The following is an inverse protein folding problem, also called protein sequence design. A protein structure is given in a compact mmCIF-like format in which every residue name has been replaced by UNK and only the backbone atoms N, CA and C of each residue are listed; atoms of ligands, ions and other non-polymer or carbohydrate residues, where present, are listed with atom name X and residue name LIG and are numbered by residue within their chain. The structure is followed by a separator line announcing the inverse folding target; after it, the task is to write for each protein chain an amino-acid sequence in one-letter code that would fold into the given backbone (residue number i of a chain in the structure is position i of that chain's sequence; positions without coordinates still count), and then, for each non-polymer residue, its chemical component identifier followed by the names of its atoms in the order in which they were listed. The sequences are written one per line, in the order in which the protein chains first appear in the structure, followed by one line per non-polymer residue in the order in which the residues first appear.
data_IF_924449108497
#
_entry.id   IF_924449108497
#
_cell.length_a   1.000
_cell.length_b   1.000
_cell.length_c   1.000
_cell.angle_alpha   90.00
_cell.angle_beta   90.00
_cell.angle_gamma   90.00
#
_symmetry.space_group_name_H-M   'P 1'
#
loop_
_entity.id
_entity.type
_entity.pdbx_description
1 polymer ?
#
# COMPACT_ATOMS: atom_id res chain seq x y z
N UNK A 1 11.96 14.62 14.94
CA UNK A 1 11.02 13.21 14.66
C UNK A 1 10.61 13.83 13.24
N UNK A 2 9.83 15.15 13.43
CA UNK A 2 8.74 15.61 12.76
C UNK A 2 9.13 15.83 11.31
N UNK A 3 10.53 16.15 11.11
CA UNK A 3 11.00 16.51 9.75
C UNK A 3 11.54 15.31 9.06
N UNK A 4 11.93 14.14 10.11
CA UNK A 4 12.24 12.93 9.45
C UNK A 4 10.96 11.75 8.80
N UNK A 5 9.67 12.02 9.69
CA UNK A 5 8.68 11.32 9.38
C UNK A 5 7.64 11.88 8.30
N UNK A 6 7.79 13.52 7.90
CA UNK A 6 7.84 14.51 6.63
C UNK A 6 8.75 13.68 5.29
N UNK A 7 10.06 13.44 5.47
CA UNK A 7 10.97 13.19 4.56
C UNK A 7 10.52 11.78 4.06
N UNK A 8 10.04 10.74 5.24
CA UNK A 8 9.88 9.51 4.55
C UNK A 8 8.72 9.29 4.08
N UNK A 9 7.89 9.89 4.67
CA UNK A 9 6.11 10.18 3.87
C UNK A 9 6.43 10.48 2.64
N UNK A 10 6.87 11.58 2.32
CA UNK A 10 7.37 12.30 0.66
C UNK A 10 8.59 11.49 0.27
N UNK A 11 9.19 10.51 0.91
CA UNK A 11 10.01 9.67 0.00
C UNK A 11 10.14 9.59 -1.26
N UNK A 12 10.56 9.31 -2.61
CA UNK A 12 10.88 9.09 -3.87
C UNK A 12 11.32 7.56 -3.63
N UNK A 13 10.88 6.92 -5.23
CA UNK A 13 11.66 5.58 -5.31
C UNK A 13 12.84 5.67 -6.12
N UNK A 14 14.00 5.57 -6.21
CA UNK A 14 14.94 5.39 -7.13
C UNK A 14 15.09 3.74 -7.42
N UNK A 15 13.87 3.78 -8.36
CA UNK A 15 13.97 2.40 -9.40
C UNK A 15 15.22 1.79 -10.24
N UNK A 16 16.42 1.34 -9.07
CA UNK A 16 17.30 0.70 -9.42
C UNK A 16 17.44 -0.60 -10.78
N UNK A 17 16.53 -1.46 -10.62
CA UNK A 17 16.39 -2.81 -11.08
C UNK A 17 14.46 -3.11 -11.17
N UNK A 18 14.30 -3.08 -12.42
CA UNK A 18 12.82 -3.72 -12.68
C UNK A 18 12.81 -5.01 -12.79
N UNK A 19 12.27 -5.78 -12.09
CA UNK A 19 11.99 -7.35 -12.13
C UNK A 19 10.70 -7.55 -13.66
N UNK A 20 11.53 -8.16 -14.78
CA UNK A 20 10.80 -7.99 -15.69
C UNK A 20 9.06 -9.27 -15.90
N UNK A 21 9.28 -10.44 -14.91
CA UNK A 21 8.34 -10.83 -14.33
C UNK A 21 6.61 -9.85 -13.77
N UNK A 22 6.94 -8.86 -12.92
CA UNK A 22 6.46 -7.74 -12.57
C UNK A 22 5.60 -6.97 -13.87
N UNK A 23 7.04 -6.48 -14.80
CA UNK A 23 6.38 -5.90 -16.20
C UNK A 23 5.16 -6.58 -16.49
N UNK A 24 5.82 -7.95 -17.47
CA UNK A 24 4.92 -8.97 -17.69
C UNK A 24 3.53 -9.15 -17.11
N UNK A 25 3.80 -9.16 -15.98
CA UNK A 25 2.48 -9.13 -15.30
C UNK A 25 1.35 -7.85 -15.57
N UNK A 26 1.81 -6.36 -14.96
CA UNK A 26 1.19 -5.23 -15.06
C UNK A 26 0.78 -5.24 -16.52
N UNK A 27 1.15 -5.65 -17.42
CA UNK A 27 1.20 -5.86 -19.07
C UNK A 27 0.00 -6.81 -18.94
N UNK A 28 0.09 -7.23 -18.54
CA UNK A 28 -1.48 -8.42 -18.70
C UNK A 28 -2.30 -8.93 -17.90
N UNK A 29 -2.01 -7.81 -16.79
CA UNK A 29 -3.45 -6.86 -15.98
C UNK A 29 -4.44 -6.18 -16.65
N UNK A 30 -5.69 -6.91 -16.94
CA UNK A 30 -6.85 -5.80 -17.16
C UNK A 30 -6.97 -4.77 -16.68
N UNK A 31 -7.05 -4.05 -15.97
CA UNK A 31 -6.70 -2.88 -14.88
C UNK A 31 -5.35 -2.90 -13.98
N UNK A 32 -4.94 -1.76 -13.95
CA UNK A 32 -3.48 -1.13 -12.75
C UNK A 32 -4.05 -0.03 -12.29
N UNK A 33 -4.00 -0.07 -11.09
CA UNK A 33 -4.18 1.40 -10.25
C UNK A 33 -3.19 0.95 -8.90
N UNK A 34 -2.96 2.44 -8.84
CA UNK A 34 -1.56 3.00 -7.92
C UNK A 34 -2.28 4.05 -6.93
N UNK A 35 -1.61 3.74 -6.12
CA UNK A 35 -1.62 5.32 -4.57
C UNK A 35 -1.42 6.25 -5.22
N UNK A 36 -2.08 7.23 -4.59
CA UNK A 36 -1.42 8.64 -5.37
C UNK A 36 -0.10 9.16 -4.72
N UNK A 37 0.74 8.47 -3.94
CA UNK A 37 2.07 8.71 -3.18
C UNK A 37 2.70 9.04 -4.38
N UNK A 38 3.61 9.77 -4.91
CA UNK A 38 4.70 9.94 -5.73
C UNK A 38 5.29 8.27 -6.15
N UNK A 39 6.26 8.19 -4.81
CA UNK A 39 6.78 6.88 -5.28
C UNK A 39 5.75 5.51 -5.67
N UNK A 40 4.60 5.36 -5.48
CA UNK A 40 4.03 4.54 -5.98
C UNK A 40 3.47 4.95 -8.10
N UNK A 41 3.23 6.38 -8.08
CA UNK A 41 3.51 6.82 -9.32
C UNK A 41 4.36 6.33 -10.01
N UNK A 42 5.70 6.89 -9.73
CA UNK A 42 7.03 6.78 -10.31
C UNK A 42 7.07 5.25 -10.63
N UNK A 43 6.90 4.32 -9.31
CA UNK A 43 6.87 2.81 -9.07
C UNK A 43 6.07 2.45 -10.94
N UNK A 44 5.09 2.79 -11.15
CA UNK A 44 4.14 2.36 -12.29
C UNK A 44 4.74 2.92 -13.04
N UNK A 45 5.17 4.43 -13.58
CA UNK A 45 6.27 4.65 -14.79
C UNK A 45 6.82 3.98 -15.03
N UNK A 46 7.61 3.23 -13.80
CA UNK A 46 8.92 2.71 -14.10
C UNK A 46 8.43 1.30 -14.45
N UNK A 47 7.43 0.56 -14.55
CA UNK A 47 6.82 -1.00 -15.15
C UNK A 47 6.51 -0.86 -16.42
N UNK A 48 6.60 0.41 -17.35
CA UNK A 48 6.20 0.55 -18.79
C UNK A 48 4.91 0.01 -19.08
N UNK A 49 3.94 0.36 -18.24
CA UNK A 49 2.50 -0.17 -18.71
C UNK A 49 1.80 1.27 -18.67
N UNK A 50 1.29 0.99 -19.91
CA UNK A 50 0.43 2.40 -20.48
C UNK A 50 -0.61 2.52 -20.37
N UNK A 51 -0.91 1.76 -18.89
CA UNK A 51 -2.31 1.60 -18.24
C UNK A 51 -2.75 3.19 -17.31
N UNK A 52 -3.53 3.58 -18.23
CA UNK A 52 -3.74 4.63 -17.85
C UNK A 52 -4.91 5.16 -16.22
N UNK A 53 -4.62 4.54 -15.63
CA UNK A 53 -5.37 4.57 -14.39
C UNK A 53 -4.59 5.44 -13.33
N UNK A 54 -5.41 6.24 -13.51
CA UNK A 54 -5.07 7.69 -12.38
C UNK A 54 -4.76 7.46 -11.17
N UNK A 55 -3.71 7.76 -10.50
CA UNK A 55 -3.32 7.71 -9.25
C UNK A 55 -4.55 7.71 -8.02
N UNK A 56 -4.79 6.91 -7.56
CA UNK A 56 -6.02 7.11 -6.15
C UNK A 56 -5.54 7.19 -5.27
N UNK A 57 -6.21 8.17 -4.00
CA UNK A 57 -5.87 8.64 -2.74
C UNK A 57 -6.49 7.08 -1.80
N UNK A 58 -7.48 6.51 -2.17
CA UNK A 58 -8.14 5.10 -1.52
C UNK A 58 -7.39 4.32 -1.65
N UNK A 59 -5.90 4.15 -1.82
CA UNK A 59 -4.79 3.51 -2.10
C UNK A 59 -3.78 3.93 -1.21
N UNK A 60 -3.65 5.08 -1.06
CA UNK A 60 -2.60 6.03 -0.12
C UNK A 60 -2.26 4.97 1.14
N UNK A 61 -0.98 5.28 1.61
CA UNK A 61 -0.28 4.37 2.78
C UNK A 61 -1.32 5.27 3.83
N UNK A 62 -1.15 4.57 5.05
CA UNK A 62 -1.63 5.45 6.88
C UNK A 62 0.20 5.42 7.10
N UNK A 63 -0.43 7.29 6.65
CA UNK A 63 0.78 7.83 7.55
C UNK A 63 1.02 7.48 8.86
N UNK A 64 2.60 7.51 9.26
CA UNK A 64 3.41 6.77 10.16
C UNK A 64 2.93 8.29 11.34
N UNK A 65 1.98 8.04 12.56
CA UNK A 65 1.83 9.23 13.82
C UNK A 65 3.56 9.57 13.88
N UNK A 66 3.33 10.74 14.75
CA UNK A 66 4.33 11.07 15.17
C UNK A 66 4.10 12.06 16.79
N UNK A 67 5.41 11.60 17.75
CA UNK A 67 5.00 13.01 18.75
C UNK A 67 5.26 14.44 18.37
N UNK A 68 5.17 15.39 19.27
CA UNK A 68 5.72 16.42 18.85
C UNK A 68 7.40 16.78 19.35
N UNK A 69 7.71 15.64 19.92
CA UNK A 69 8.65 15.68 20.77
C UNK A 69 9.75 14.84 19.64
N UNK A 70 11.52 15.02 20.01
CA UNK A 70 12.03 14.78 18.79
C UNK A 70 13.28 13.87 19.93
N UNK A 71 13.05 13.04 21.06
CA UNK A 71 13.90 12.70 22.11
C UNK A 71 13.36 11.65 22.47
N UNK A 72 13.94 10.18 22.36
CA UNK A 72 15.53 10.35 22.63
C UNK A 72 15.61 9.93 21.18
N UNK A 73 17.46 10.31 21.00
CA UNK A 73 17.63 9.47 19.81
C UNK A 73 17.71 7.98 19.51
N UNK A 74 17.18 7.25 18.64
CA UNK A 74 17.14 6.23 18.35
C UNK A 74 17.02 5.71 16.83
N UNK A 75 17.26 4.64 16.53
CA UNK A 75 17.20 4.42 14.84
C UNK A 75 16.14 4.08 14.38
N UNK A 76 15.91 4.99 12.81
CA UNK A 76 14.64 5.29 12.36
C UNK A 76 13.85 3.88 11.85
N UNK A 77 14.59 2.62 11.82
CA UNK A 77 13.65 1.21 12.61
C UNK A 77 12.41 1.46 13.49
N UNK A 78 13.60 1.79 14.88
CA UNK A 78 13.12 1.45 15.83
C UNK A 78 11.84 2.16 16.04
N UNK A 79 11.75 3.80 15.53
CA UNK A 79 10.79 4.64 15.56
C UNK A 79 9.73 3.99 14.70
N UNK A 80 9.74 3.46 13.38
CA UNK A 80 8.92 2.92 12.58
C UNK A 80 8.07 2.04 13.13
N UNK A 81 8.43 0.98 13.90
CA UNK A 81 8.10 -0.11 14.38
C UNK A 81 7.36 0.33 15.96
N UNK A 82 7.82 0.92 16.67
CA UNK A 82 7.28 1.79 17.69
C UNK A 82 5.97 2.52 17.69
N UNK A 83 5.91 3.25 16.46
CA UNK A 83 4.69 4.24 15.97
C UNK A 83 3.89 3.59 15.35
N UNK A 84 4.07 2.53 14.41
CA UNK A 84 3.48 1.28 13.74
C UNK A 84 2.26 0.69 14.97
N UNK A 85 3.21 0.31 15.95
CA UNK A 85 2.62 -0.54 17.26
C UNK A 85 1.40 0.42 17.49
N UNK A 86 2.01 1.68 18.04
CA UNK A 86 1.42 2.43 18.74
C UNK A 86 -0.03 2.94 18.39
N UNK A 87 -0.06 3.02 17.12
CA UNK A 87 -0.83 3.62 15.95
C UNK A 87 -2.42 2.40 15.62
N UNK A 88 -1.41 1.23 15.88
CA UNK A 88 -2.48 0.23 16.27
C UNK A 88 -3.64 0.51 17.52
N UNK A 89 -2.62 0.69 18.40
CA UNK A 89 -2.94 0.70 19.82
C UNK A 89 -3.70 2.05 19.57
N UNK A 90 -4.00 2.88 18.81
CA UNK A 90 -4.62 4.10 19.44
C UNK A 90 -4.35 5.34 18.62
N UNK A 91 -2.65 5.35 18.74
CA UNK A 91 -2.07 6.89 18.97
C UNK A 91 -1.95 7.25 17.36
N UNK A 92 -2.72 8.23 17.20
CA UNK A 92 -2.96 8.56 15.56
C UNK A 92 -2.66 10.32 15.84
N UNK A 93 -1.84 10.64 16.06
CA UNK A 93 -1.34 12.21 16.39
C UNK A 93 -0.97 12.31 15.25
N UNK A 94 -1.36 13.18 14.83
CA UNK A 94 -0.37 14.19 12.81
C UNK A 94 -0.99 13.18 11.62
N UNK A 95 -1.94 12.29 11.88
CA UNK A 95 -2.27 11.24 10.95
C UNK A 95 -3.88 10.47 11.51
N UNK A 96 -4.40 10.07 10.21
CA UNK A 96 -5.74 9.57 10.66
C UNK A 96 -5.43 7.73 11.46
N UNK A 97 -6.51 7.97 12.30
CA UNK A 97 -6.63 7.13 13.16
C UNK A 97 -7.07 4.93 12.12
N UNK A 98 -6.47 4.41 13.08
CA UNK A 98 -6.31 2.78 12.65
C UNK A 98 -8.23 2.43 12.17
N UNK A 99 -9.09 3.09 12.78
CA UNK A 99 -10.67 3.25 11.90
C UNK A 99 -10.67 4.05 10.78
N UNK A 100 -10.10 4.62 10.78
CA UNK A 100 -10.26 5.42 9.43
C UNK A 100 -9.49 4.40 8.03
N UNK A 101 -8.78 4.29 8.23
CA UNK A 101 -7.96 3.21 7.60
C UNK A 101 -8.36 2.10 7.24
N UNK A 102 -9.40 1.53 8.02
CA UNK A 102 -9.53 0.52 7.86
C UNK A 102 -11.36 0.70 7.10
N UNK A 103 -11.39 1.48 7.36
CA UNK A 103 -12.94 2.18 6.59
C UNK A 103 -12.39 2.26 5.24
N UNK A 104 -11.11 3.41 4.80
CA UNK A 104 -10.63 3.02 3.62
C UNK A 104 -10.35 2.05 3.19
N UNK A 105 -9.75 0.90 3.52
CA UNK A 105 -9.20 -0.45 3.11
C UNK A 105 -10.78 -0.91 2.68
N UNK A 106 -12.26 -1.31 3.60
CA UNK A 106 -13.28 -1.48 2.93
C UNK A 106 -13.29 -1.49 1.84
N UNK A 107 -13.17 -0.18 1.65
CA UNK A 107 -14.01 0.95 0.15
C UNK A 107 -13.08 0.34 -0.84
N UNK A 108 -11.69 0.35 -0.55
CA UNK A 108 -10.68 0.02 -1.61
C UNK A 108 -10.95 -1.53 -2.22
N UNK A 109 -11.06 -2.17 -0.93
CA UNK A 109 -11.28 -3.97 -1.39
C UNK A 109 -12.67 -3.94 -1.97
N UNK A 110 -13.38 -3.12 -2.17
CA UNK A 110 -14.94 -3.23 -3.00
C UNK A 110 -14.31 -2.86 -4.65
N UNK A 111 -13.75 -1.76 -4.43
CA UNK A 111 -13.60 -1.15 -5.52
C UNK A 111 -12.40 -2.10 -6.34
N UNK A 112 -12.07 -2.63 -5.69
CA UNK A 112 -10.63 -3.58 -6.52
C UNK A 112 -11.85 -5.03 -7.09
N UNK A 113 -12.32 -5.07 -6.06
CA UNK A 113 -13.60 -6.35 -6.59
C UNK A 113 -14.42 -5.91 -7.63
N UNK A 114 -14.63 -5.09 -8.02
CA UNK A 114 -15.45 -4.35 -8.93
C UNK A 114 -14.49 -4.21 -10.24
N UNK A 115 -13.43 -3.80 -10.07
CA UNK A 115 -12.47 -3.98 -11.45
C UNK A 115 -11.89 -5.27 -11.52
N UNK A 116 -12.02 -6.01 -10.70
CA UNK A 116 -11.39 -7.60 -11.02
C UNK A 116 -12.91 -7.99 -11.66
N UNK A 117 -14.25 -7.68 -11.50
CA UNK A 117 -14.98 -8.58 -12.30
C UNK A 117 -15.16 -8.01 -13.76
N UNK A 118 -15.34 -6.37 -13.55
CA UNK A 118 -15.27 -5.82 -15.03
C UNK A 118 -13.73 -6.28 -15.76
N UNK A 119 -12.50 -6.21 -15.56
CA UNK A 119 -11.32 -6.61 -16.00
C UNK A 119 -10.60 -8.02 -15.59
N UNK A 120 -11.27 -9.05 -15.33
CA UNK A 120 -10.70 -10.50 -15.34
C UNK A 120 -9.65 -10.26 -14.17
N UNK A 121 -8.46 -9.30 -13.97
CA UNK A 121 -7.15 -9.25 -13.26
C UNK A 121 -6.99 -7.75 -13.15
N UNK A 122 -6.86 -7.28 -11.25
CA UNK A 122 -6.23 -6.22 -11.43
C UNK A 122 -5.08 -6.07 -10.56
N UNK A 123 -3.65 -5.19 -11.06
CA UNK A 123 -2.40 -4.94 -10.10
C UNK A 123 -3.16 -3.98 -9.57
N UNK A 124 -2.88 -3.94 -8.12
CA UNK A 124 -2.65 -2.92 -7.49
C UNK A 124 -0.85 -2.43 -6.86
N UNK A 125 -0.50 -1.23 -7.41
CA UNK A 125 0.89 -0.69 -6.65
C UNK A 125 -0.03 0.02 -5.43
N UNK A 126 0.77 -0.39 -4.00
CA UNK A 126 -0.14 -0.05 -3.29
C UNK A 126 1.73 0.20 -2.20
N UNK A 127 0.89 0.15 -0.79
CA UNK A 127 1.86 0.03 0.34
C UNK A 127 1.54 -0.83 1.15
N UNK A 128 2.82 -1.30 2.06
CA UNK A 128 2.78 -2.19 3.30
C UNK A 128 1.41 -2.38 3.82
N UNK A 129 1.45 -1.68 4.70
CA UNK A 129 0.05 -1.10 5.87
C UNK A 129 -1.14 -1.18 5.17
N UNK A 130 -1.58 -0.73 4.06
CA UNK A 130 -2.42 -0.17 3.56
C UNK A 130 -3.18 -1.87 2.74
N UNK A 131 -2.24 -2.46 1.77
CA UNK A 131 -2.09 -3.67 0.94
C UNK A 131 -2.52 -4.59 2.47
N UNK A 132 -2.12 -4.74 3.73
CA UNK A 132 -1.88 -5.95 4.49
C UNK A 132 -3.94 -5.37 4.89
N UNK A 133 -3.99 -4.41 4.58
CA UNK A 133 -6.02 -3.70 5.48
C UNK A 133 -6.62 -4.39 4.66
N UNK A 134 -6.62 -3.91 3.37
CA UNK A 134 -7.06 -4.50 2.15
C UNK A 134 -7.00 -6.03 2.01
N UNK A 135 -5.76 -6.67 1.80
CA UNK A 135 -5.88 -7.70 2.14
C UNK A 135 -7.09 -8.79 2.83
N UNK A 136 -7.02 -8.64 4.49
CA UNK A 136 -7.64 -8.82 5.24
C UNK A 136 -9.47 -8.91 4.61
N UNK A 137 -9.51 -7.45 4.47
CA UNK A 137 -10.78 -7.53 3.73
C UNK A 137 -11.33 -8.53 2.83
N UNK A 138 -10.47 -8.45 1.37
CA UNK A 138 -10.55 -9.12 0.54
C UNK A 138 -10.73 -10.58 1.16
N UNK A 139 -10.15 -11.32 1.97
CA UNK A 139 -10.01 -12.60 2.52
C UNK A 139 -11.87 -12.68 3.18
N UNK A 140 -12.03 -11.73 3.95
CA UNK A 140 -13.81 -11.38 4.30
C UNK A 140 -14.58 -11.47 3.77
N UNK A 141 -14.23 -11.00 2.85
CA UNK A 141 -15.23 -11.01 1.31
C UNK A 141 -15.01 -12.80 0.46
N UNK A 142 -14.53 -13.95 1.15
CA UNK A 142 -14.04 -15.16 0.41
C UNK A 142 -13.05 -14.84 -0.70
N UNK A 143 -11.99 -14.45 -1.07
CA UNK A 143 -11.00 -14.19 -1.85
C UNK A 143 -9.84 -14.99 -0.78
N UNK A 144 -9.12 -16.14 -1.62
CA UNK A 144 -7.87 -16.41 -1.16
C UNK A 144 -6.79 -15.56 -1.56
N UNK A 145 -6.01 -15.94 -0.56
CA UNK A 145 -4.47 -15.24 -0.97
C UNK A 145 -3.83 -15.36 0.53
N UNK A 146 -2.55 -14.82 0.89
CA UNK A 146 -1.67 -14.55 1.60
C UNK A 146 -2.09 -13.78 2.91
N UNK A 147 -2.19 -14.32 3.93
CA UNK A 147 -2.74 -13.69 5.60
C UNK A 147 -1.90 -12.05 5.88
N UNK A 148 -0.59 -12.58 5.56
CA UNK A 148 0.05 -11.52 5.41
C UNK A 148 0.76 -10.83 4.82
N UNK A 149 0.46 -10.00 3.50
CA UNK A 149 1.30 -9.84 2.14
C UNK A 149 2.44 -8.75 2.90
N UNK A 150 2.77 -8.19 4.34
CA UNK A 150 4.32 -7.43 4.87
C UNK A 150 4.84 -8.28 5.06
N UNK A 151 5.15 -9.37 4.49
CA UNK A 151 6.10 -10.37 4.74
C UNK A 151 6.94 -10.48 3.82
N UNK A 152 6.14 -9.99 2.58
CA UNK A 152 6.79 -9.99 0.81
C UNK A 152 7.98 -8.85 0.69
N UNK A 153 8.93 -9.16 0.27
CA UNK A 153 9.48 -8.12 0.07
C UNK A 153 9.38 -6.77 -0.69
N UNK A 154 9.63 -5.90 -1.59
CA UNK A 154 9.43 -5.10 -2.11
C UNK A 154 9.49 -5.89 -3.58
N UNK A 155 8.08 -5.03 -4.47
CA UNK A 155 8.38 -5.87 -6.16
C UNK A 155 7.56 -7.31 -6.03
N UNK A 156 7.47 -8.00 -4.89
CA UNK A 156 6.79 -9.72 -5.03
C UNK A 156 5.52 -9.31 -4.78
N UNK A 157 4.89 -9.53 -5.76
CA UNK A 157 3.20 -9.40 -5.81
C UNK A 157 2.37 -10.15 -4.88
N UNK A 158 1.24 -10.45 -4.25
CA UNK A 158 0.75 -11.51 -3.96
C UNK A 158 -0.88 -11.28 -4.52
N UNK A 159 -1.21 -12.60 -4.91
CA UNK A 159 -2.30 -12.82 -5.56
C UNK A 159 -3.81 -13.03 -4.87
N UNK A 160 -4.71 -12.57 -4.78
CA UNK A 160 -5.95 -12.94 -4.51
C UNK A 160 -6.69 -13.44 -5.88
N UNK A 161 -7.38 -14.44 -5.10
CA UNK A 161 -8.44 -15.08 -5.91
C UNK A 161 -9.70 -15.38 -5.41
N UNK A 162 -11.30 -15.53 -6.26
CA UNK A 162 -12.24 -15.97 -5.66
C UNK A 162 -12.25 -17.33 -6.60
N UNK A 163 -12.83 -18.70 -5.75
CA UNK A 163 -12.87 -19.73 -6.69
C UNK A 163 -14.74 -19.17 -7.10
N UNK A 164 -14.86 -19.42 -8.21
CA UNK A 164 -16.09 -19.95 -8.98
C UNK A 164 -16.95 -20.70 -8.18
#
# INVERSE_FOLDING_TARGET
MKDWVKRYNAASVVVAERPEALCRLANSAGAVVCSSLMRCVESRSGLGCDCRAEPDPLFAEAHLPYPDWSFPLMPSRFWRITFRTAWFFGFARHTEPVSESRRRARAAADKLIELAHAHDCVLLMGHKVMNALIARELRRRGWHGPAMPLLSGYWHPSRYSRRS
#
